data_IF_407407881635
#
_entry.id   IF_407407881635
#
_cell.length_a   1.000
_cell.length_b   1.000
_cell.length_c   1.000
_cell.angle_alpha   90.00
_cell.angle_beta   90.00
_cell.angle_gamma   90.00
#
_symmetry.space_group_name_H-M   'P 1'
#
loop_
_entity.id
_entity.type
_entity.pdbx_description
1 polymer ?
#
# COMPACT_ATOMS: atom_id res chain seq x y z
N UNK A 1 -9.25 -13.09 -82.35
CA UNK A 1 -8.47 -14.77 -82.45
C UNK A 1 -9.97 -15.54 -81.70
N UNK A 2 -10.54 -16.45 -82.01
CA UNK A 2 -11.99 -16.93 -81.79
C UNK A 2 -11.49 -18.07 -80.41
N UNK A 3 -12.05 -18.13 -79.40
CA UNK A 3 -12.61 -19.52 -78.99
C UNK A 3 -13.00 -19.14 -77.47
N UNK A 4 -14.13 -18.94 -76.63
CA UNK A 4 -15.01 -20.00 -76.76
C UNK A 4 -14.99 -21.12 -75.06
N UNK A 5 -16.26 -21.30 -74.32
CA UNK A 5 -16.24 -21.76 -73.29
C UNK A 5 -15.19 -21.71 -71.94
N UNK A 6 -15.94 -21.92 -70.56
CA UNK A 6 -17.56 -22.50 -70.51
C UNK A 6 -17.76 -21.70 -68.68
N UNK A 7 -18.64 -21.12 -68.51
CA UNK A 7 -19.40 -21.18 -66.94
C UNK A 7 -19.28 -21.03 -65.77
N UNK A 8 -19.58 -20.75 -64.50
CA UNK A 8 -21.04 -20.11 -64.51
C UNK A 8 -21.10 -19.32 -63.07
N UNK A 9 -21.53 -18.32 -62.95
CA UNK A 9 -23.28 -17.93 -62.77
C UNK A 9 -23.51 -18.46 -61.29
N UNK A 10 -23.51 -17.65 -60.23
CA UNK A 10 -24.77 -17.19 -59.63
C UNK A 10 -24.83 -16.09 -58.80
N UNK A 11 -25.35 -14.76 -59.52
CA UNK A 11 -26.66 -14.16 -59.82
C UNK A 11 -28.00 -14.27 -58.37
N UNK A 12 -27.97 -13.07 -58.03
CA UNK A 12 -28.61 -12.12 -58.37
C UNK A 12 -29.17 -10.78 -57.57
N UNK A 13 -29.67 -9.88 -57.31
CA UNK A 13 -30.45 -8.26 -56.98
C UNK A 13 -30.48 -7.83 -55.53
N UNK A 14 -30.02 -6.21 -55.85
CA UNK A 14 -30.38 -5.17 -56.59
C UNK A 14 -32.86 -5.36 -56.32
N UNK A 15 -32.72 -4.12 -55.57
CA UNK A 15 -33.08 -3.02 -55.94
C UNK A 15 -34.32 -2.19 -54.92
N UNK A 16 -34.06 -0.66 -55.01
CA UNK A 16 -34.68 0.68 -54.58
C UNK A 16 -35.72 0.90 -53.50
N UNK A 17 -35.28 1.94 -52.58
CA UNK A 17 -35.66 3.23 -52.61
C UNK A 17 -37.60 2.80 -53.02
N UNK A 18 -38.02 3.84 -51.74
CA UNK A 18 -38.95 4.60 -51.39
C UNK A 18 -39.40 5.75 -50.43
N UNK A 19 -39.29 6.93 -50.97
CA UNK A 19 -39.09 7.95 -49.56
C UNK A 19 -40.95 8.44 -49.67
N UNK A 20 -41.22 8.74 -48.43
CA UNK A 20 -42.23 9.34 -48.10
C UNK A 20 -41.79 10.16 -47.03
N UNK A 21 -41.82 11.95 -47.55
CA UNK A 21 -42.07 13.07 -46.23
C UNK A 21 -43.48 13.24 -45.64
N UNK A 22 -44.01 13.64 -44.14
CA UNK A 22 -44.96 14.66 -44.47
C UNK A 22 -45.16 15.07 -42.77
N UNK A 23 -44.65 16.58 -42.07
CA UNK A 23 -45.27 16.85 -41.40
C UNK A 23 -45.63 17.17 -40.07
N UNK A 24 -45.33 18.35 -39.82
CA UNK A 24 -45.23 19.58 -38.40
C UNK A 24 -46.75 19.61 -38.41
N UNK A 25 -47.26 19.74 -36.40
CA UNK A 25 -47.75 20.36 -35.93
C UNK A 25 -47.58 20.34 -34.41
N UNK A 26 -47.60 21.62 -34.59
CA UNK A 26 -47.50 22.14 -32.54
C UNK A 26 -48.72 21.85 -32.01
N UNK A 27 -49.12 21.41 -31.03
CA UNK A 27 -50.32 21.93 -30.18
C UNK A 27 -49.45 21.28 -28.52
N UNK A 28 -49.49 22.65 -27.53
CA UNK A 28 -49.31 22.55 -26.65
C UNK A 28 -50.67 22.23 -25.53
N UNK A 29 -50.21 21.50 -24.56
CA UNK A 29 -51.25 21.09 -22.93
C UNK A 29 -49.83 20.54 -22.36
N UNK A 30 -49.87 21.06 -21.01
CA UNK A 30 -49.65 20.85 -19.72
C UNK A 30 -50.31 19.72 -19.45
N UNK A 31 -49.81 18.77 -18.84
CA UNK A 31 -49.63 17.70 -17.78
C UNK A 31 -49.27 16.60 -17.37
N UNK A 32 -48.78 16.31 -16.30
CA UNK A 32 -48.22 15.31 -15.95
C UNK A 32 -48.53 14.04 -15.66
N UNK A 33 -47.54 13.12 -16.44
CA UNK A 33 -47.36 11.91 -15.01
C UNK A 33 -45.69 11.10 -16.17
N UNK A 34 -44.96 11.08 -15.48
CA UNK A 34 -43.90 10.22 -15.34
C UNK A 34 -43.82 8.93 -14.92
N UNK A 35 -44.41 8.18 -15.78
CA UNK A 35 -44.00 6.84 -15.55
C UNK A 35 -44.39 6.11 -17.00
N UNK A 36 -43.99 5.89 -18.16
CA UNK A 36 -44.15 5.12 -19.78
C UNK A 36 -42.98 5.09 -20.16
N UNK A 37 -41.73 5.59 -19.57
CA UNK A 37 -40.64 5.45 -20.45
C UNK A 37 -39.76 4.09 -19.80
N UNK A 38 -40.31 3.39 -19.45
CA UNK A 38 -39.28 2.20 -19.45
C UNK A 38 -39.50 1.07 -20.01
N UNK A 39 -40.27 1.21 -21.47
CA UNK A 39 -40.04 0.17 -22.11
C UNK A 39 -39.49 0.60 -23.86
N UNK A 40 -38.35 -0.24 -24.42
CA UNK A 40 -38.33 -0.61 -25.63
C UNK A 40 -37.43 1.47 -26.01
N UNK A 41 -35.48 1.05 -25.51
CA UNK A 41 -34.90 1.24 -26.51
C UNK A 41 -33.23 0.30 -26.13
N UNK A 42 -33.50 -0.95 -26.96
CA UNK A 42 -32.79 -2.06 -27.12
C UNK A 42 -32.13 -1.51 -28.25
N UNK A 43 -30.87 -0.98 -28.32
CA UNK A 43 -29.66 -0.14 -29.42
C UNK A 43 -28.68 0.09 -28.68
N UNK A 44 -27.93 -1.11 -28.59
CA UNK A 44 -26.22 -0.74 -29.01
C UNK A 44 -25.63 0.15 -28.70
N UNK A 45 -25.22 0.41 -27.55
CA UNK A 45 -24.40 1.08 -26.63
C UNK A 45 -23.39 -0.19 -26.25
N UNK A 46 -22.55 -1.03 -27.30
CA UNK A 46 -21.41 -1.83 -26.63
C UNK A 46 -20.26 -0.74 -26.22
N UNK A 47 -20.84 -0.36 -25.17
CA UNK A 47 -19.87 0.44 -23.95
C UNK A 47 -18.67 -0.64 -23.39
N UNK A 48 -17.66 -0.65 -24.07
CA UNK A 48 -16.50 -1.66 -24.24
C UNK A 48 -16.07 -1.10 -22.96
N UNK A 49 -16.62 -2.69 -21.68
CA UNK A 49 -15.82 -2.61 -20.63
C UNK A 49 -14.42 -2.84 -20.97
N UNK A 50 -13.36 -2.17 -19.93
CA UNK A 50 -11.98 -2.28 -19.62
C UNK A 50 -11.96 -3.57 -19.64
N UNK A 51 -10.86 -4.33 -20.08
CA UNK A 51 -10.31 -5.79 -19.64
C UNK A 51 -10.23 -5.32 -18.10
N UNK A 52 -11.50 -6.37 -17.31
CA UNK A 52 -11.34 -6.64 -15.82
C UNK A 52 -10.15 -7.26 -15.63
N UNK A 53 -9.13 -6.78 -14.59
CA UNK A 53 -8.39 -7.87 -14.28
C UNK A 53 -8.75 -8.56 -13.14
N UNK A 54 -7.97 -9.86 -13.80
CA UNK A 54 -9.23 -11.36 -13.20
C UNK A 54 -8.42 -11.86 -12.01
N UNK A 55 -8.83 -11.73 -11.06
CA UNK A 55 -8.01 -12.48 -9.78
C UNK A 55 -7.50 -14.03 -10.03
N UNK A 56 -6.70 -14.04 -10.12
CA UNK A 56 -6.17 -15.61 -10.08
C UNK A 56 -6.43 -16.68 -9.31
N UNK A 57 -7.36 -17.76 -9.58
CA UNK A 57 -7.80 -18.21 -8.54
C UNK A 57 -6.42 -19.24 -8.79
N UNK A 58 -6.26 -19.85 -6.93
CA UNK A 58 -5.02 -21.12 -7.10
C UNK A 58 -5.93 -22.97 -7.44
N UNK A 59 -4.73 -22.53 -8.27
CA UNK A 59 -4.59 -24.33 -8.29
C UNK A 59 -3.94 -25.31 -7.57
N UNK A 60 -3.60 -24.44 -6.90
CA UNK A 60 -2.49 -25.48 -5.85
C UNK A 60 -2.90 -25.91 -4.58
N UNK A 61 -2.33 -26.53 -4.51
CA UNK A 61 -2.61 -27.27 -3.03
C UNK A 61 -2.29 -26.69 -1.55
N UNK A 62 -2.77 -26.12 -0.88
CA UNK A 62 -2.65 -25.53 0.72
C UNK A 62 -1.04 -26.00 1.05
N UNK A 63 -0.56 -25.18 1.04
CA UNK A 63 1.19 -25.11 2.04
C UNK A 63 0.70 -26.09 3.12
N UNK A 64 1.59 -27.44 3.52
CA UNK A 64 1.27 -27.79 4.80
C UNK A 64 2.24 -27.45 5.33
N UNK A 65 3.47 -26.17 5.47
CA UNK A 65 4.70 -25.72 5.66
C UNK A 65 3.87 -24.80 6.86
N UNK A 66 3.59 -24.79 8.33
CA UNK A 66 3.12 -23.91 9.52
C UNK A 66 4.43 -22.95 9.90
N UNK A 67 4.96 -22.37 8.50
CA UNK A 67 5.78 -21.37 9.21
C UNK A 67 5.13 -20.01 8.92
N UNK A 68 4.82 -19.36 10.32
CA UNK A 68 4.28 -18.63 10.61
C UNK A 68 4.96 -17.43 10.48
N UNK A 69 4.68 -16.70 9.25
CA UNK A 69 5.47 -15.55 8.55
C UNK A 69 4.51 -13.95 9.13
N UNK A 70 4.85 -13.90 10.68
CA UNK A 70 4.82 -12.32 11.35
C UNK A 70 4.88 -11.29 10.03
N UNK A 71 4.25 -10.38 9.68
CA UNK A 71 4.06 -9.27 9.01
C UNK A 71 4.35 -8.36 10.09
N UNK A 72 5.75 -7.82 9.95
CA UNK A 72 5.61 -6.42 10.88
C UNK A 72 5.64 -5.20 10.64
N UNK A 73 4.80 -4.48 11.08
CA UNK A 73 4.44 -3.22 10.84
C UNK A 73 5.01 -1.51 11.27
N UNK A 74 5.17 -2.54 12.36
CA UNK A 74 6.39 -1.38 13.18
C UNK A 74 7.77 -2.17 13.94
N UNK A 75 8.52 -1.24 13.72
CA UNK A 75 10.28 -1.55 14.51
C UNK A 75 10.82 -0.69 14.62
N UNK A 76 11.09 -0.99 15.85
CA UNK A 76 12.27 0.25 16.23
C UNK A 76 13.76 0.09 16.30
N UNK A 77 14.11 0.89 15.51
CA UNK A 77 15.96 0.99 15.23
C UNK A 77 16.41 2.01 15.54
N UNK A 78 18.01 1.23 15.60
CA UNK A 78 19.02 2.22 16.20
C UNK A 78 19.97 2.33 14.78
N UNK A 79 20.07 3.53 14.64
CA UNK A 79 20.86 3.91 12.89
C UNK A 79 21.74 4.53 13.45
N UNK A 80 23.52 4.15 13.11
CA UNK A 80 24.74 4.90 13.36
C UNK A 80 25.11 4.91 12.11
N UNK A 81 25.42 6.20 12.19
CA UNK A 81 26.26 6.61 11.12
C UNK A 81 28.07 5.98 10.83
N UNK A 82 28.45 5.96 9.87
CA UNK A 82 30.32 5.51 9.98
C UNK A 82 30.65 6.83 10.57
N UNK A 83 31.55 6.51 11.31
CA UNK A 83 32.72 7.49 12.04
C UNK A 83 33.77 7.64 10.62
N UNK A 84 34.12 8.86 10.43
CA UNK A 84 34.76 9.36 9.43
C UNK A 84 36.42 8.87 10.06
N UNK A 85 37.32 8.85 9.09
CA UNK A 85 39.01 8.65 9.10
C UNK A 85 39.46 9.59 9.68
N UNK A 86 40.36 9.25 10.42
CA UNK A 86 41.74 10.36 11.29
C UNK A 86 42.73 10.35 10.17
N UNK A 87 43.18 12.06 10.37
CA UNK A 87 43.82 12.22 9.63
C UNK A 87 45.11 11.86 10.23
N UNK A 88 46.13 11.82 9.17
CA UNK A 88 47.76 11.04 9.27
C UNK A 88 48.59 12.42 9.93
N UNK A 89 49.33 12.25 10.71
CA UNK A 89 50.48 13.04 11.05
C UNK A 89 51.63 11.94 10.58
N UNK A 90 52.11 12.87 8.88
CA UNK A 90 53.87 12.22 8.22
C UNK A 90 54.35 13.07 7.96
N UNK A 91 55.71 12.68 7.77
CA UNK A 91 56.49 13.67 6.89
C UNK A 91 57.43 13.27 5.89
N UNK A 92 57.43 14.03 4.65
CA UNK A 92 58.08 13.08 3.55
C UNK A 92 59.65 13.01 4.27
N UNK A 93 59.90 11.54 3.92
CA UNK A 93 61.32 11.20 3.71
C UNK A 93 62.20 11.32 2.55
N UNK A 94 62.80 11.96 2.41
CA UNK A 94 63.87 11.85 0.98
C UNK A 94 65.75 11.22 2.06
N UNK A 95 66.19 11.08 0.64
CA UNK A 95 67.54 10.28 1.01
C UNK A 95 68.19 11.20 1.81
N UNK A 96 68.49 12.53 1.80
CA UNK A 96 69.20 13.72 2.51
C UNK A 96 68.42 14.56 3.52
N UNK A 97 67.52 14.18 3.77
CA UNK A 97 66.53 15.31 4.46
C UNK A 97 65.14 14.01 4.85
N UNK A 98 65.65 13.85 6.03
CA UNK A 98 64.50 13.14 7.01
C UNK A 98 62.75 14.08 7.26
N UNK A 99 63.11 14.65 6.86
CA UNK A 99 61.65 15.98 6.94
C UNK A 99 61.67 16.70 5.89
N UNK A 100 61.06 16.30 4.62
CA UNK A 100 61.01 16.98 3.58
C UNK A 100 59.70 17.97 3.42
N UNK A 101 59.10 17.98 4.84
CA UNK A 101 57.33 18.10 4.53
C UNK A 101 56.57 17.79 4.73
N UNK A 102 55.54 17.90 5.76
CA UNK A 102 54.79 17.23 5.57
C UNK A 102 53.56 16.70 4.76
N UNK A 103 53.34 15.22 4.82
CA UNK A 103 53.04 14.41 4.07
C UNK A 103 51.71 13.50 4.13
N UNK A 104 51.23 13.95 5.68
CA UNK A 104 49.97 12.73 6.24
C UNK A 104 48.68 13.61 5.30
N UNK A 105 47.94 12.50 4.47
CA UNK A 105 46.52 12.69 4.10
C UNK A 105 45.33 12.27 5.15
N UNK A 106 44.54 13.81 4.61
CA UNK A 106 43.51 13.72 5.13
C UNK A 106 42.35 11.98 5.63
N UNK A 107 41.64 12.03 6.07
CA UNK A 107 40.83 10.72 6.30
C UNK A 107 39.80 10.97 5.71
N UNK A 108 38.75 9.75 5.00
CA UNK A 108 37.89 9.69 4.53
C UNK A 108 36.72 10.00 5.44
N UNK A 109 35.66 10.31 4.24
CA UNK A 109 34.19 10.77 5.59
C UNK A 109 33.40 9.27 5.53
N UNK A 110 33.01 9.27 6.77
CA UNK A 110 31.94 8.21 7.33
C UNK A 110 30.74 7.75 6.48
N UNK A 111 29.97 6.82 5.85
CA UNK A 111 29.21 6.62 5.47
C UNK A 111 27.58 6.88 6.14
N UNK A 112 26.80 7.42 5.44
CA UNK A 112 25.53 7.62 5.80
C UNK A 112 24.63 6.93 5.98
N UNK A 113 23.39 6.49 7.10
CA UNK A 113 22.54 5.86 7.24
C UNK A 113 21.21 5.79 6.04
N UNK A 114 20.85 5.57 5.52
CA UNK A 114 19.64 6.12 4.27
C UNK A 114 18.34 5.24 4.61
N UNK A 115 17.19 5.73 4.73
CA UNK A 115 15.67 4.74 4.64
C UNK A 115 15.84 5.33 3.36
N UNK A 116 14.99 4.19 2.08
CA UNK A 116 14.60 4.75 1.31
C UNK A 116 13.16 4.06 0.56
N UNK A 117 12.36 4.82 0.32
CA UNK A 117 10.94 3.97 0.00
C UNK A 117 11.14 3.47 -1.46
N UNK A 118 10.84 2.09 -1.43
CA UNK A 118 10.49 1.03 -2.62
C UNK A 118 9.57 0.03 -2.79
N UNK A 119 9.40 -0.23 -3.54
CA UNK A 119 8.13 -0.82 -4.02
C UNK A 119 8.72 -2.38 -3.95
N UNK A 120 9.44 -2.89 -3.83
CA UNK A 120 10.08 -3.94 -3.93
C UNK A 120 10.03 -4.48 -2.27
N UNK A 121 9.84 -3.47 -1.61
CA UNK A 121 9.84 -4.26 0.04
C UNK A 121 8.24 -4.06 0.27
N UNK A 122 7.77 -4.80 1.07
CA UNK A 122 6.58 -5.10 1.54
C UNK A 122 5.89 -4.37 3.15
N UNK A 123 7.11 -5.38 4.01
CA UNK A 123 7.18 -5.00 5.49
C UNK A 123 8.20 -4.67 6.17
N UNK A 124 8.35 -4.11 7.25
CA UNK A 124 9.76 -3.73 7.59
C UNK A 124 10.61 -4.78 8.62
N UNK A 125 10.16 -6.62 8.32
CA UNK A 125 10.70 -7.40 8.66
C UNK A 125 12.13 -7.69 8.84
N UNK A 126 12.90 -7.29 7.68
CA UNK A 126 14.21 -7.33 7.00
C UNK A 126 14.90 -6.69 7.93
N UNK A 127 14.34 -5.80 8.17
CA UNK A 127 14.67 -4.55 8.93
C UNK A 127 15.84 -4.78 10.65
N UNK A 128 16.62 -5.04 10.82
CA UNK A 128 17.66 -5.27 11.63
C UNK A 128 17.40 -4.24 12.36
N UNK A 129 17.62 -4.47 14.08
CA UNK A 129 17.04 -3.57 14.93
C UNK A 129 18.33 -2.76 15.40
N UNK A 130 19.46 -2.97 14.62
CA UNK A 130 21.23 -1.85 14.78
C UNK A 130 21.07 -1.86 13.34
N UNK A 131 21.14 -1.00 12.53
CA UNK A 131 21.82 -0.49 11.23
C UNK A 131 22.93 0.43 11.41
N UNK A 132 23.97 -0.14 10.70
CA UNK A 132 25.46 1.09 10.91
C UNK A 132 25.86 0.90 9.52
N UNK A 133 26.32 2.28 9.39
CA UNK A 133 27.48 2.91 7.76
C UNK A 133 28.74 2.15 7.94
N UNK A 134 29.21 2.21 6.95
CA UNK A 134 30.86 2.00 7.13
C UNK A 134 31.58 3.04 7.35
N UNK A 135 32.99 3.09 8.19
CA UNK A 135 33.55 3.97 8.41
C UNK A 135 34.36 4.39 7.20
N UNK A 136 34.66 5.56 7.58
CA UNK A 136 35.93 6.49 6.60
C UNK A 136 37.38 5.81 6.58
N UNK A 137 38.15 5.25 5.59
CA UNK A 137 39.37 4.92 5.62
C UNK A 137 40.48 6.00 6.27
N UNK A 138 41.83 5.67 7.49
CA UNK A 138 42.39 6.96 7.68
C UNK A 138 43.08 7.64 6.59
N UNK A 139 43.83 8.54 6.88
CA UNK A 139 44.77 9.41 5.98
C UNK A 139 45.74 8.32 5.98
N UNK A 140 46.87 8.27 4.93
CA UNK A 140 48.22 7.73 4.57
C UNK A 140 49.28 8.44 4.45
N UNK A 141 50.58 7.96 4.74
CA UNK A 141 51.80 8.98 4.48
C UNK A 141 51.59 9.29 2.78
N UNK A 142 52.29 10.41 1.93
CA UNK A 142 52.86 10.29 0.81
C UNK A 142 51.78 11.06 0.34
N UNK A 143 50.70 11.94 0.92
CA UNK A 143 49.74 13.05 0.47
C UNK A 143 48.25 12.05 0.04
N UNK A 144 48.55 10.61 1.02
CA UNK A 144 47.43 9.35 0.31
C UNK A 144 46.08 10.20 1.22
N UNK A 145 44.93 10.70 0.60
CA UNK A 145 43.90 10.84 1.33
C UNK A 145 43.23 9.28 1.84
N UNK A 146 42.59 9.31 2.73
CA UNK A 146 41.35 7.95 2.80
C UNK A 146 40.19 8.17 2.08
N UNK A 147 39.68 7.22 1.77
CA UNK A 147 38.84 6.77 0.90
C UNK A 147 37.51 6.81 1.55
N UNK A 148 36.56 7.76 1.08
CA UNK A 148 35.07 7.56 1.55
C UNK A 148 34.43 6.36 1.48
N UNK A 149 33.74 6.62 2.85
CA UNK A 149 32.90 4.98 2.96
C UNK A 149 31.60 5.33 2.42
N UNK A 150 30.87 4.15 1.72
CA UNK A 150 29.77 3.69 0.63
C UNK A 150 28.57 3.97 2.28
N UNK A 151 27.66 4.65 1.67
CA UNK A 151 26.48 4.67 2.29
C UNK A 151 25.57 3.15 2.75
N UNK A 152 25.05 3.49 3.63
CA UNK A 152 23.89 2.03 3.84
C UNK A 152 22.70 2.59 3.39
N UNK A 153 22.26 2.49 2.42
CA UNK A 153 20.72 2.75 2.28
C UNK A 153 19.80 1.00 2.20
N UNK A 154 18.49 1.36 3.42
CA UNK A 154 17.94 0.48 3.73
C UNK A 154 16.81 0.59 3.06
N UNK A 155 16.10 -0.11 2.17
CA UNK A 155 14.71 -0.21 1.62
C UNK A 155 13.67 -0.12 2.53
N UNK A 156 12.79 0.43 2.63
CA UNK A 156 11.78 0.76 3.54
C UNK A 156 10.21 0.35 2.49
N UNK A 157 9.38 -0.17 2.81
CA UNK A 157 7.57 -0.20 2.13
C UNK A 157 7.65 1.67 1.67
N UNK A 158 6.60 1.32 0.78
CA UNK A 158 6.37 2.95 0.85
C UNK A 158 4.72 3.26 1.31
N UNK A 159 4.88 4.24 2.12
CA UNK A 159 4.31 5.27 3.12
C UNK A 159 5.06 4.56 4.25
N UNK A 160 6.37 4.72 4.62
CA UNK A 160 6.32 4.36 6.11
C UNK A 160 6.81 5.59 6.84
N UNK A 161 6.16 6.32 7.87
CA UNK A 161 6.36 6.94 8.85
C UNK A 161 7.72 7.06 9.66
N UNK A 162 8.77 7.54 9.44
CA UNK A 162 9.99 7.53 10.33
C UNK A 162 9.33 8.46 11.98
N UNK A 163 9.23 8.20 12.82
CA UNK A 163 8.98 8.70 14.19
C UNK A 163 10.03 8.80 15.13
N UNK A 164 10.85 9.49 15.57
CA UNK A 164 11.57 10.05 16.92
C UNK A 164 10.88 8.97 18.43
N UNK A 165 11.98 8.42 18.96
CA UNK A 165 12.01 8.03 20.43
C UNK A 165 10.82 8.86 21.15
N UNK A 166 10.25 10.38 21.05
CA UNK A 166 9.76 10.90 21.51
C UNK A 166 8.33 11.06 20.56
N UNK A 167 7.99 10.07 19.67
CA UNK A 167 6.70 10.03 18.83
C UNK A 167 6.45 10.97 18.08
N UNK A 168 7.36 12.00 17.93
CA UNK A 168 7.44 12.99 16.81
C UNK A 168 7.64 12.72 15.47
N UNK A 169 6.98 13.02 14.45
CA UNK A 169 6.99 12.39 12.99
C UNK A 169 8.50 13.20 12.50
N UNK A 170 8.93 12.78 11.52
CA UNK A 170 10.31 12.85 11.18
C UNK A 170 10.18 13.09 10.24
N UNK A 171 9.95 12.31 9.35
CA UNK A 171 9.54 12.41 7.72
C UNK A 171 8.16 11.05 7.48
N UNK A 172 7.97 11.32 6.55
CA UNK A 172 6.82 10.20 5.77
C UNK A 172 7.37 9.88 4.40
N UNK A 173 7.49 9.06 4.49
CA UNK A 173 8.04 8.37 2.83
C UNK A 173 7.51 7.92 1.87
N UNK A 174 6.26 8.25 1.38
CA UNK A 174 5.07 8.17 0.49
C UNK A 174 5.24 7.98 -1.05
N UNK A 175 5.94 8.46 -1.09
CA UNK A 175 6.78 8.00 -2.95
C UNK A 175 7.85 7.31 -2.94
N UNK A 176 8.26 6.22 -4.38
CA UNK A 176 9.18 5.41 -4.58
C UNK A 176 10.36 6.33 -4.79
N UNK A 177 11.56 5.94 -4.06
CA UNK A 177 12.51 6.53 -4.38
C UNK A 177 12.90 7.80 -3.42
N UNK A 178 12.18 8.21 -2.75
CA UNK A 178 12.26 9.02 -1.42
C UNK A 178 13.00 8.52 -0.24
N UNK A 179 14.09 9.46 -0.07
CA UNK A 179 15.38 9.00 0.99
C UNK A 179 15.20 9.85 1.73
N UNK A 180 15.05 9.09 3.30
CA UNK A 180 15.79 10.15 4.46
C UNK A 180 16.79 9.69 5.41
N UNK A 181 17.50 10.99 5.33
CA UNK A 181 18.74 10.30 6.06
C UNK A 181 18.70 10.17 7.69
N UNK A 182 18.81 9.14 7.83
CA UNK A 182 18.70 8.58 9.21
C UNK A 182 19.66 8.71 10.15
N UNK A 183 21.00 8.60 9.81
CA UNK A 183 22.11 8.92 10.48
C UNK A 183 23.21 9.50 9.67
N UNK A 184 23.44 10.64 9.82
CA UNK A 184 24.97 11.62 9.38
C UNK A 184 26.22 10.81 9.58
N UNK A 185 26.66 10.40 9.01
CA UNK A 185 28.68 10.06 8.77
C UNK A 185 29.34 10.94 9.21
N UNK A 186 29.98 11.04 9.96
CA UNK A 186 30.97 12.02 10.45
C UNK A 186 31.90 11.67 9.15
N UNK A 187 32.67 13.50 9.85
CA UNK A 187 33.61 14.04 8.90
C UNK A 187 34.74 13.38 9.12
N UNK A 188 36.09 12.94 7.49
CA UNK A 188 37.19 12.73 7.91
C UNK A 188 38.29 14.19 8.33
N UNK A 189 38.88 13.78 9.26
CA UNK A 189 39.89 14.45 10.09
C UNK A 189 40.82 14.77 8.86
N UNK A 190 41.57 15.98 9.41
CA UNK A 190 42.27 16.69 8.57
C UNK A 190 43.82 16.18 8.78
N UNK A 191 44.66 15.82 7.51
CA UNK A 191 45.90 15.56 8.32
C UNK A 191 47.24 16.66 8.27
N UNK A 192 48.34 16.43 8.98
CA UNK A 192 48.97 17.66 9.24
C UNK A 192 49.66 18.53 8.40
N UNK A 193 49.58 18.28 6.56
CA UNK A 193 49.72 19.02 5.50
C UNK A 193 48.58 20.11 5.37
N UNK A 194 47.29 19.67 6.10
CA UNK A 194 46.01 21.06 6.11
C UNK A 194 46.65 22.03 6.79
N UNK A 195 46.85 21.91 7.91
CA UNK A 195 48.00 22.54 8.92
C UNK A 195 49.17 23.81 8.77
N UNK A 196 49.35 23.39 7.58
CA UNK A 196 50.61 24.11 6.85
C UNK A 196 50.26 25.83 6.88
N UNK A 197 50.99 26.91 7.42
CA UNK A 197 51.00 28.28 7.16
C UNK A 197 52.48 28.81 7.21
N UNK A 198 52.38 29.76 6.98
CA UNK A 198 53.85 30.23 6.38
C UNK A 198 54.56 30.27 8.07
N UNK A 199 54.21 30.40 8.84
CA UNK A 199 54.53 30.68 10.34
C UNK A 199 54.91 29.04 10.69
N UNK A 200 53.85 27.96 10.65
CA UNK A 200 54.18 26.97 10.50
C UNK A 200 54.56 25.69 9.61
N UNK A 201 55.22 25.45 8.89
CA UNK A 201 55.60 24.91 7.56
C UNK A 201 55.98 23.45 8.27
N UNK A 202 55.84 22.93 9.39
CA UNK A 202 56.21 21.10 9.92
C UNK A 202 55.16 20.98 11.16
N UNK A 203 53.64 21.30 10.73
CA UNK A 203 52.99 20.70 11.60
C UNK A 203 52.84 19.47 12.29
N UNK A 204 53.15 18.96 13.07
CA UNK A 204 52.63 17.91 13.72
C UNK A 204 50.96 17.62 14.64
N UNK A 205 50.39 18.17 14.02
CA UNK A 205 48.85 18.44 14.73
C UNK A 205 48.23 17.42 13.38
N UNK A 206 47.37 17.02 13.90
CA UNK A 206 46.10 16.21 12.89
C UNK A 206 45.00 16.39 13.65
N UNK A 207 43.76 15.99 12.73
CA UNK A 207 42.37 16.22 13.70
C UNK A 207 42.40 14.65 13.73
N UNK A 208 41.34 13.85 14.49
CA UNK A 208 40.47 12.97 14.19
C UNK A 208 39.39 12.96 14.01
N UNK A 209 38.95 11.45 13.04
CA UNK A 209 37.28 11.96 12.41
C UNK A 209 36.54 12.09 13.23
N UNK A 210 35.48 12.87 13.08
CA UNK A 210 34.11 12.84 13.25
C UNK A 210 33.18 11.35 13.93
N UNK A 211 32.91 11.75 14.44
CA UNK A 211 32.15 10.57 15.47
C UNK A 211 30.94 10.74 14.51
N UNK A 212 29.87 9.53 13.84
CA UNK A 212 28.72 9.22 12.73
C UNK A 212 27.50 10.05 14.40
N UNK A 213 26.37 10.31 13.65
CA UNK A 213 25.22 9.96 14.34
C UNK A 213 24.90 9.00 14.88
N UNK A 214 24.11 8.54 16.41
CA UNK A 214 23.42 7.48 16.85
C UNK A 214 22.34 8.02 16.97
N UNK A 215 20.90 7.30 16.61
CA UNK A 215 19.55 8.20 16.83
C UNK A 215 19.21 6.69 16.30
N UNK A 216 17.85 6.95 17.10
CA UNK A 216 17.29 5.90 17.60
C UNK A 216 15.30 6.13 16.98
N UNK A 217 14.86 5.27 15.94
CA UNK A 217 13.23 5.41 15.45
C UNK A 217 12.57 4.72 15.34
N UNK A 218 11.46 5.07 15.50
CA UNK A 218 10.69 4.09 15.08
C UNK A 218 10.08 4.10 13.99
N UNK A 219 10.13 3.11 13.29
CA UNK A 219 9.93 3.32 11.66
C UNK A 219 7.99 2.55 11.69
N UNK A 220 7.26 3.01 10.88
CA UNK A 220 5.85 2.84 11.22
C UNK A 220 5.29 2.39 9.83
N UNK A 221 4.50 1.36 9.19
CA UNK A 221 3.71 1.62 7.97
C UNK A 221 2.44 2.11 8.13
N UNK A 222 2.16 3.15 7.23
CA UNK A 222 0.84 3.86 7.34
C UNK A 222 -0.37 2.78 7.08
N UNK A 223 -0.20 1.72 6.65
CA UNK A 223 -0.88 0.75 5.90
C UNK A 223 -1.05 -0.57 6.39
N UNK A 224 -1.76 -1.26 7.23
CA UNK A 224 -1.98 -2.55 7.58
C UNK A 224 -2.70 -4.05 6.63
N UNK A 225 -3.47 -3.06 5.82
CA UNK A 225 -4.46 -3.40 4.70
C UNK A 225 -4.82 -2.27 4.06
N UNK A 226 -5.58 -2.75 2.52
CA UNK A 226 -5.96 -1.43 1.49
C UNK A 226 -7.17 -1.87 2.41
N UNK A 227 -8.22 -2.95 2.49
CA UNK A 227 -9.31 -3.07 2.68
C UNK A 227 -9.54 -3.63 3.76
N UNK A 228 -10.77 -3.17 4.98
CA UNK A 228 -11.30 -3.80 6.07
C UNK A 228 -12.00 -4.82 6.45
N UNK A 229 -12.49 -5.95 6.37
CA UNK A 229 -14.12 -6.61 6.43
C UNK A 229 -14.34 -6.32 7.44
N UNK A 230 -15.82 -5.35 7.78
CA UNK A 230 -16.35 -5.47 9.07
C UNK A 230 -17.68 -6.52 8.94
N UNK A 231 -18.53 -7.11 9.98
CA UNK A 231 -19.24 -7.57 10.16
C UNK A 231 -19.51 -8.25 11.46
N UNK A 232 -21.13 -8.35 12.15
CA UNK A 232 -21.15 -8.78 13.17
C UNK A 232 -20.37 -10.22 13.69
N UNK A 233 -19.85 -10.96 14.52
CA UNK A 233 -19.86 -12.05 15.12
C UNK A 233 -20.70 -13.20 14.12
N UNK A 234 -19.96 -13.94 13.73
CA UNK A 234 -20.33 -15.54 12.35
C UNK A 234 -21.11 -14.72 10.97
N UNK A 235 -21.03 -13.47 11.16
CA UNK A 235 -21.39 -13.23 9.51
C UNK A 235 -20.70 -13.59 8.22
N UNK A 236 -19.59 -14.31 8.43
CA UNK A 236 -19.24 -15.45 8.02
C UNK A 236 -17.46 -14.59 7.34
N UNK A 237 -17.03 -13.35 7.95
CA UNK A 237 -15.53 -12.80 7.86
C UNK A 237 -14.92 -13.35 7.31
N UNK A 238 -13.87 -14.35 8.94
CA UNK A 238 -12.67 -14.90 8.66
C UNK A 238 -12.95 -16.45 7.54
N UNK A 239 -14.49 -16.97 7.20
CA UNK A 239 -14.66 -17.98 6.11
C UNK A 239 -13.73 -16.74 4.90
N UNK A 240 -14.58 -15.99 5.12
CA UNK A 240 -14.55 -14.95 3.30
C UNK A 240 -13.20 -14.86 3.12
N UNK A 241 -12.14 -14.14 4.24
CA UNK A 241 -11.10 -14.05 4.34
C UNK A 241 -10.14 -15.00 3.73
N UNK A 242 -10.74 -16.36 4.19
CA UNK A 242 -10.14 -17.76 3.33
C UNK A 242 -10.06 -17.87 2.25
N UNK A 243 -11.32 -17.97 1.88
CA UNK A 243 -11.80 -17.85 0.20
C UNK A 243 -11.33 -17.03 -0.65
N UNK A 244 -11.04 -15.80 -0.38
CA UNK A 244 -10.51 -14.61 -0.91
C UNK A 244 -8.63 -14.63 -1.10
N UNK A 245 -8.21 -15.33 0.02
CA UNK A 245 -7.10 -15.30 0.36
C UNK A 245 -6.04 -16.50 -0.19
N UNK A 246 -5.22 -16.42 -1.32
CA UNK A 246 -4.41 -17.45 -1.92
C UNK A 246 -3.23 -18.34 -0.87
N UNK A 247 -3.29 -17.61 0.23
CA UNK A 247 -2.47 -18.20 1.60
C UNK A 247 -3.08 -18.51 2.24
N UNK A 248 -2.53 -19.21 3.64
CA UNK A 248 -3.21 -19.06 5.36
C UNK A 248 -3.58 -17.77 5.13
N UNK A 249 -4.17 -17.27 5.94
CA UNK A 249 -3.86 -15.79 6.72
C UNK A 249 -3.28 -15.55 7.64
N UNK A 250 -2.67 -14.51 7.14
CA UNK A 250 -1.08 -14.25 8.16
C UNK A 250 -1.89 -13.88 9.60
N UNK A 251 -1.32 -14.26 10.72
CA UNK A 251 -1.23 -13.61 11.81
C UNK A 251 -1.05 -12.36 11.97
N UNK A 252 -1.57 -11.32 12.49
CA UNK A 252 -0.40 -10.04 12.45
C UNK A 252 -0.45 -10.01 13.91
N UNK A 253 1.05 -9.71 14.21
CA UNK A 253 1.21 -9.63 16.27
C UNK A 253 1.45 -7.81 16.33
N UNK A 254 0.25 -7.25 16.91
CA UNK A 254 0.78 -5.72 17.18
C UNK A 254 0.74 -5.56 18.82
N UNK A 255 1.60 -4.85 18.96
CA UNK A 255 1.70 -4.73 20.92
C UNK A 255 0.57 -3.96 20.46
N UNK A 256 0.10 -4.29 22.07
CA UNK A 256 -1.20 -3.66 22.27
C UNK A 256 -2.59 -4.09 21.59
N UNK A 257 -2.49 -4.74 20.85
CA UNK A 257 -3.66 -5.62 20.79
C UNK A 257 -3.81 -6.97 21.44
N UNK A 258 -5.00 -7.26 21.96
CA UNK A 258 -5.78 -8.67 22.57
C UNK A 258 -5.87 -9.98 21.77
N UNK A 259 -5.91 -9.20 20.30
CA UNK A 259 -6.68 -10.28 19.03
C UNK A 259 -5.85 -9.77 18.14
N UNK A 260 -5.08 -10.62 17.59
CA UNK A 260 -4.13 -10.35 16.47
C UNK A 260 -5.11 -10.73 15.61
N UNK A 261 -5.38 -9.50 14.71
CA UNK A 261 -6.08 -9.86 13.05
C UNK A 261 -5.45 -10.59 12.17
N UNK A 262 -6.21 -11.06 11.06
CA UNK A 262 -5.75 -12.09 10.25
C UNK A 262 -5.79 -11.09 9.46
N UNK A 263 -4.74 -11.12 7.98
CA UNK A 263 -4.71 -10.48 6.76
C UNK A 263 -4.38 -11.71 5.57
N UNK A 264 -5.26 -11.51 4.88
CA UNK A 264 -5.14 -12.23 3.55
C UNK A 264 -4.62 -11.18 2.42
N UNK A 265 -4.09 -12.22 1.24
CA UNK A 265 -3.63 -11.43 0.55
C UNK A 265 -4.59 -11.78 -0.88
N UNK A 266 -5.12 -11.12 -1.87
CA UNK A 266 -5.71 -11.00 -2.91
C UNK A 266 -4.45 -10.62 -4.09
N UNK A 267 -4.37 -11.58 -4.89
CA UNK A 267 -3.10 -11.09 -6.26
C UNK A 267 -4.38 -11.39 -7.00
N UNK A 268 -3.66 -10.19 -8.05
CA UNK A 268 -4.35 -10.18 -9.80
C UNK A 268 -4.04 -10.76 -10.34
N UNK A 269 -3.88 -10.48 -11.57
CA UNK A 269 -3.33 -11.46 -12.97
C UNK A 269 -2.29 -10.17 -13.71
N UNK A 270 -2.37 -8.76 -13.08
CA UNK A 270 -1.42 -8.02 -13.27
C UNK A 270 -0.18 -8.10 -11.88
N UNK A 271 0.08 -8.92 -11.68
CA UNK A 271 0.71 -8.83 -10.67
C UNK A 271 0.91 -8.14 -9.28
N UNK A 272 -0.29 -7.44 -9.41
CA UNK A 272 -0.96 -6.41 -7.82
C UNK A 272 -0.98 -6.91 -6.90
N UNK A 273 -1.16 -6.55 -5.80
CA UNK A 273 -1.66 -7.66 -4.69
C UNK A 273 -2.61 -6.73 -3.39
N UNK A 274 -3.48 -7.17 -3.48
CA UNK A 274 -4.25 -6.01 -2.59
C UNK A 274 -4.40 -7.10 -1.05
N UNK A 275 -3.94 -6.44 -0.12
CA UNK A 275 -3.79 -6.64 1.55
C UNK A 275 -5.33 -6.68 1.60
N UNK A 276 -5.80 -7.29 2.25
CA UNK A 276 -7.57 -7.30 2.90
C UNK A 276 -7.30 -8.08 4.33
N UNK A 277 -7.85 -7.11 5.71
CA UNK A 277 -7.81 -7.29 6.83
C UNK A 277 -9.28 -7.93 7.64
N UNK A 278 -9.43 -9.27 7.98
CA UNK A 278 -10.50 -9.38 9.21
C UNK A 278 -10.39 -8.48 10.09
N UNK A 279 -10.95 -7.72 10.35
CA UNK A 279 -11.42 -7.38 11.74
C UNK A 279 -12.24 -7.67 12.29
N UNK A 280 -11.95 -8.52 13.39
CA UNK A 280 -12.56 -9.48 14.79
C UNK A 280 -14.04 -8.65 14.73
N UNK A 281 -15.09 -9.24 14.73
CA UNK A 281 -16.47 -8.83 15.31
C UNK A 281 -16.49 -7.93 16.27
N UNK A 282 -17.02 -6.61 15.72
CA UNK A 282 -17.48 -5.67 16.75
C UNK A 282 -18.88 -6.37 17.54
N UNK A 283 -18.15 -6.83 18.88
CA UNK A 283 -18.91 -7.11 19.56
C UNK A 283 -19.57 -6.05 20.12
N UNK A 284 -21.35 -6.04 20.71
CA UNK A 284 -22.28 -5.27 21.11
C UNK A 284 -21.43 -4.60 22.28
N UNK A 285 -21.87 -3.65 22.04
CA UNK A 285 -21.20 -2.63 23.38
C UNK A 285 -19.50 -2.50 23.37
N UNK A 286 -19.18 -2.88 22.20
CA UNK A 286 -17.16 -2.28 22.05
C UNK A 286 -17.17 -0.95 22.54
N UNK A 287 -17.98 0.01 22.33
CA UNK A 287 -17.76 1.00 23.15
C UNK A 287 -17.82 1.37 24.39
N UNK A 288 -18.71 0.62 24.66
CA UNK A 288 -18.98 0.97 26.54
C UNK A 288 -18.32 0.17 27.25
N UNK A 289 -17.00 -0.94 26.73
CA UNK A 289 -15.90 -1.74 27.70
C UNK A 289 -14.65 -1.88 27.40
N UNK A 290 -13.98 -0.40 28.43
CA UNK A 290 -12.60 -1.07 28.42
C UNK A 290 -11.38 -1.45 27.25
N UNK A 291 -10.74 -0.16 26.94
CA UNK A 291 -9.51 -0.29 26.57
C UNK A 291 -9.30 -0.96 25.11
N UNK A 292 -10.50 -1.55 24.81
CA UNK A 292 -9.92 -2.94 23.85
C UNK A 292 -10.50 -2.40 22.27
N UNK A 293 -11.94 -2.03 22.25
CA UNK A 293 -12.66 -1.86 21.40
C UNK A 293 -11.96 -0.34 20.67
N UNK A 294 -11.65 0.77 21.08
CA UNK A 294 -10.77 1.63 20.64
C UNK A 294 -9.41 1.52 19.98
N UNK A 295 -8.93 0.80 20.14
CA UNK A 295 -7.18 -0.02 20.00
C UNK A 295 -7.48 -0.54 18.80
N UNK A 296 -8.92 -1.50 18.55
CA UNK A 296 -9.23 -2.46 17.49
C UNK A 296 -9.24 -0.86 16.12
N UNK A 297 -10.65 -0.65 16.32
CA UNK A 297 -11.25 0.70 15.74
C UNK A 297 -9.99 1.46 14.96
N UNK A 298 -9.38 1.26 15.54
CA UNK A 298 -7.97 2.58 15.25
C UNK A 298 -7.16 1.83 13.60
N UNK A 299 -7.39 0.55 13.48
CA UNK A 299 -7.10 -0.69 12.82
C UNK A 299 -8.00 -0.53 11.61
N UNK A 300 -9.00 -0.30 11.90
CA UNK A 300 -10.03 0.51 10.88
C UNK A 300 -9.92 1.59 9.88
N UNK A 301 -9.06 2.37 11.11
CA UNK A 301 -8.58 3.37 10.24
C UNK A 301 -7.43 3.48 9.30
N UNK A 302 -6.65 2.82 9.38
CA UNK A 302 -5.64 2.06 8.85
C UNK A 302 -6.00 1.43 7.17
N UNK A 303 -7.68 1.12 7.15
CA UNK A 303 -8.03 0.74 5.78
C UNK A 303 -8.21 1.44 4.96
N UNK A 304 -7.96 1.91 3.83
CA UNK A 304 -8.59 3.26 2.72
C UNK A 304 -9.66 2.55 2.16
N UNK A 305 -10.55 1.17 2.42
CA UNK A 305 -11.65 1.11 2.41
C UNK A 305 -12.58 -0.01 2.86
N UNK A 306 -13.23 -0.24 3.59
CA UNK A 306 -14.44 -1.47 4.21
C UNK A 306 -15.12 -1.74 3.70
N UNK A 307 -15.72 -3.31 3.42
CA UNK A 307 -16.21 -4.48 3.12
C UNK A 307 -17.25 -4.52 4.45
N UNK A 308 -18.68 -4.29 4.44
CA UNK A 308 -19.64 -4.67 5.30
C UNK A 308 -19.82 -6.06 4.93
N UNK A 309 -20.03 -6.93 5.66
CA UNK A 309 -20.48 -8.24 5.39
C UNK A 309 -21.75 -8.65 5.91
N UNK A 310 -22.50 -8.69 5.90
CA UNK A 310 -23.69 -9.24 6.29
C UNK A 310 -24.35 -10.50 6.30
N UNK A 311 -25.28 -11.22 6.90
CA UNK A 311 -25.21 -12.64 7.09
C UNK A 311 -27.09 -12.15 6.61
N UNK A 312 -27.45 -13.16 5.72
CA UNK A 312 -28.72 -12.92 4.83
C UNK A 312 -29.47 -14.08 5.55
N UNK A 313 -29.05 -14.60 6.17
CA UNK A 313 -29.90 -15.78 7.26
C UNK A 313 -30.55 -15.32 8.80
N UNK A 314 -30.02 -14.38 9.35
CA UNK A 314 -31.18 -13.37 9.82
C UNK A 314 -32.21 -13.01 9.21
N UNK A 315 -33.42 -12.27 10.15
CA UNK A 315 -34.64 -11.95 9.69
C UNK A 315 -34.73 -10.27 9.58
N UNK A 316 -33.73 -10.01 10.01
CA UNK A 316 -33.53 -8.51 9.54
C UNK A 316 -32.25 -7.75 9.04
N UNK A 317 -31.85 -7.94 7.94
CA UNK A 317 -30.35 -8.03 7.90
C UNK A 317 -29.75 -6.56 7.64
N UNK A 318 -30.57 -5.69 7.54
CA UNK A 318 -30.68 -4.14 7.29
C UNK A 318 -30.17 -3.77 8.81
N UNK A 319 -30.96 -4.49 9.94
CA UNK A 319 -30.07 -3.39 11.26
C UNK A 319 -28.90 -3.65 11.39
N UNK A 320 -28.57 -4.84 10.79
CA UNK A 320 -26.90 -5.43 11.32
C UNK A 320 -26.30 -4.56 11.00
N UNK A 321 -26.47 -3.90 8.86
CA UNK A 321 -25.92 -2.95 8.77
C UNK A 321 -26.18 -1.29 9.43
N UNK A 322 -26.93 -1.17 10.28
CA UNK A 322 -27.35 -0.04 10.81
C UNK A 322 -25.81 0.05 12.26
N UNK A 323 -26.51 -0.82 12.83
CA UNK A 323 -25.51 -1.07 14.14
C UNK A 323 -23.73 -0.83 13.71
N UNK A 324 -23.76 -1.74 12.79
CA UNK A 324 -22.19 -1.73 12.16
C UNK A 324 -21.73 -0.13 12.26
N UNK A 325 -22.83 1.01 10.84
CA UNK A 325 -22.73 1.78 10.80
C UNK A 325 -22.54 3.05 12.04
N UNK A 326 -23.39 2.69 13.16
CA UNK A 326 -23.23 3.21 14.34
C UNK A 326 -22.06 3.19 15.17
N UNK A 327 -21.84 1.91 15.44
CA UNK A 327 -20.54 1.09 16.17
C UNK A 327 -19.40 2.40 15.39
N UNK A 328 -19.08 1.97 13.66
CA UNK A 328 -18.01 3.56 13.51
C UNK A 328 -17.95 4.55 13.56
N UNK A 329 -19.77 5.32 13.48
CA UNK A 329 -19.56 6.46 13.51
C UNK A 329 -19.28 7.13 14.79
N UNK A 330 -19.56 6.12 16.20
CA UNK A 330 -19.36 6.69 17.46
C UNK A 330 -18.00 6.55 17.63
N UNK A 331 -16.88 6.11 17.20
CA UNK A 331 -15.75 5.98 16.77
C UNK A 331 -15.15 7.25 15.85
N UNK A 332 -14.93 7.29 15.12
CA UNK A 332 -14.54 8.41 14.05
C UNK A 332 -15.95 8.32 12.65
N UNK A 333 -16.61 9.71 12.91
CA UNK A 333 -17.52 10.12 11.84
C UNK A 333 -16.84 9.93 10.29
N UNK A 334 -15.70 10.16 10.36
CA UNK A 334 -14.41 10.01 8.89
C UNK A 334 -15.25 8.66 8.36
N UNK A 335 -15.01 7.73 9.05
CA UNK A 335 -15.39 6.57 8.04
C UNK A 335 -16.27 5.84 7.81
N UNK A 336 -17.26 6.43 7.96
CA UNK A 336 -18.26 6.50 7.19
C UNK A 336 -18.40 6.92 6.22
N UNK A 337 -17.84 7.73 5.90
CA UNK A 337 -17.53 8.73 4.33
C UNK A 337 -16.75 7.69 3.25
N UNK A 338 -15.80 6.75 4.12
CA UNK A 338 -15.06 5.71 3.06
C UNK A 338 -15.74 5.12 2.06
N UNK A 339 -15.45 4.92 1.10
CA UNK A 339 -15.32 3.94 -0.16
C UNK A 339 -15.73 2.57 0.80
N UNK A 340 -16.88 2.07 0.86
CA UNK A 340 -17.21 0.77 1.59
C UNK A 340 -18.17 -0.06 0.11
N UNK A 341 -18.07 -1.32 0.13
CA UNK A 341 -18.60 -2.25 -0.08
C UNK A 341 -19.84 -3.25 0.67
N UNK A 342 -21.30 -3.28 -0.21
CA UNK A 342 -21.92 -4.05 0.88
C UNK A 342 -21.98 -5.55 0.01
N UNK A 343 -21.78 -6.83 1.18
CA UNK A 343 -22.01 -8.20 0.71
C UNK A 343 -22.66 -8.56 1.51
N UNK A 344 -23.87 -9.27 1.20
CA UNK A 344 -24.93 -10.49 1.68
C UNK A 344 -24.39 -11.84 1.64
N UNK A 345 -23.79 -12.28 2.80
CA UNK A 345 -22.87 -13.33 2.83
C UNK A 345 -24.38 -14.81 2.94
N UNK A 346 -23.73 -16.07 2.92
CA UNK A 346 -24.23 -17.06 3.22
C UNK A 346 -25.56 -17.65 2.36
N UNK A 347 -25.57 -16.91 1.05
CA UNK A 347 -27.09 -17.02 -0.46
C UNK A 347 -27.31 -18.52 -0.15
N UNK A 348 -26.54 -19.54 0.20
CA UNK A 348 -26.61 -21.08 -0.20
C UNK A 348 -27.54 -21.51 0.86
N UNK A 349 -27.93 -20.35 1.72
CA UNK A 349 -29.05 -21.08 3.13
C UNK A 349 -30.07 -20.59 3.13
N UNK A 350 -31.25 -21.60 3.20
CA UNK A 350 -32.96 -21.23 3.05
C UNK A 350 -33.30 -19.92 3.71
N UNK A 351 -33.84 -19.42 2.72
CA UNK A 351 -34.83 -17.98 3.13
C UNK A 351 -33.81 -16.72 2.66
N UNK A 352 -32.45 -17.14 2.27
CA UNK A 352 -31.74 -15.94 1.69
C UNK A 352 -31.94 -15.06 0.93
N UNK A 353 -32.70 -15.75 -0.26
CA UNK A 353 -33.39 -14.99 -1.23
C UNK A 353 -34.37 -13.76 -0.98
N UNK A 354 -35.17 -14.66 -0.39
CA UNK A 354 -36.53 -13.41 0.58
C UNK A 354 -36.33 -12.65 1.32
N UNK A 355 -34.51 -12.41 2.40
CA UNK A 355 -33.92 -11.94 2.51
C UNK A 355 -33.16 -10.83 2.22
N UNK A 356 -32.72 -11.00 0.57
CA UNK A 356 -32.04 -10.88 -0.05
C UNK A 356 -33.32 -9.07 -0.97
N UNK A 357 -34.10 -10.30 -1.07
CA UNK A 357 -34.83 -9.02 -2.08
C UNK A 357 -35.37 -7.75 -0.73
N UNK A 358 -35.87 -8.63 0.60
CA UNK A 358 -36.12 -7.15 1.48
C UNK A 358 -34.89 -6.41 1.78
N UNK A 359 -33.44 -6.57 1.81
CA UNK A 359 -32.39 -5.99 1.78
C UNK A 359 -32.16 -4.86 0.95
N UNK A 360 -32.87 -5.79 -0.30
CA UNK A 360 -32.40 -4.00 -1.65
C UNK A 360 -33.46 -3.08 -1.65
N UNK A 361 -34.81 -3.55 -1.14
CA UNK A 361 -36.00 -2.70 -0.38
C UNK A 361 -35.52 -1.90 -0.01
N UNK A 362 -35.17 -2.14 1.55
CA UNK A 362 -34.66 -1.11 2.30
C UNK A 362 -33.09 -0.45 2.14
N UNK A 363 -32.42 -1.35 1.22
CA UNK A 363 -31.20 -0.37 1.26
C UNK A 363 -30.66 0.26 -0.19
N UNK A 364 -30.54 1.26 -0.64
CA UNK A 364 -30.30 1.94 -1.70
C UNK A 364 -28.75 1.85 -2.61
N UNK A 365 -28.46 0.85 -1.84
CA UNK A 365 -26.68 1.00 -1.77
C UNK A 365 -26.69 -0.43 -2.83
N UNK A 366 -25.78 -0.44 -3.46
CA UNK A 366 -25.40 -1.93 -4.23
C UNK A 366 -24.86 -2.87 -3.48
N UNK A 367 -25.64 -3.86 -3.30
CA UNK A 367 -25.06 -5.29 -2.77
C UNK A 367 -24.71 -6.11 -3.72
N UNK A 368 -23.62 -7.10 -3.19
CA UNK A 368 -22.94 -7.79 -3.69
C UNK A 368 -23.62 -9.56 -3.05
N UNK A 369 -24.08 -10.54 -3.52
CA UNK A 369 -24.89 -11.45 -2.80
C UNK A 369 -23.09 -12.58 -2.90
N UNK A 370 -23.29 -13.23 -2.17
CA UNK A 370 -22.29 -14.26 -2.20
C UNK A 370 -22.67 -15.36 -1.39
N UNK A 371 -22.03 -16.29 -1.43
CA UNK A 371 -21.61 -17.57 -0.51
C UNK A 371 -19.66 -17.66 -0.04
N UNK A 372 -19.43 -17.66 1.07
CA UNK A 372 -17.54 -17.88 1.04
C UNK A 372 -17.56 -19.07 1.10
N UNK A 373 -18.72 -19.93 1.49
CA UNK A 373 -18.66 -21.28 1.67
C UNK A 373 -18.66 -22.26 0.64
N UNK A 374 -19.54 -21.98 -0.26
CA UNK A 374 -19.37 -22.87 -1.74
C UNK A 374 -18.77 -21.92 -2.71
N UNK A 375 -18.57 -20.50 -2.61
CA UNK A 375 -17.63 -19.99 -3.76
C UNK A 375 -18.26 -19.31 -4.63
N UNK A 376 -19.47 -19.28 -4.08
CA UNK A 376 -20.22 -18.58 -5.59
C UNK A 376 -20.36 -17.02 -5.50
N UNK A 377 -20.39 -16.75 -6.54
CA UNK A 377 -20.62 -14.75 -7.03
C UNK A 377 -18.63 -14.21 -6.45
N UNK A 378 -17.99 -15.30 -5.94
CA UNK A 378 -16.28 -14.35 -5.02
C UNK A 378 -15.96 -13.39 -5.91
N UNK A 379 -16.12 -14.23 -7.28
CA UNK A 379 -14.64 -13.42 -8.92
C UNK A 379 -15.34 -11.99 -8.75
N UNK A 380 -16.73 -11.52 -8.40
CA UNK A 380 -17.53 -10.15 -8.67
C UNK A 380 -17.37 -9.64 -7.62
N UNK A 381 -17.50 -10.27 -6.40
CA UNK A 381 -16.99 -9.28 -5.54
C UNK A 381 -15.15 -8.74 -5.44
N UNK A 382 -14.29 -9.67 -6.18
CA UNK A 382 -12.84 -9.76 -6.05
C UNK A 382 -12.74 -8.34 -6.97
N UNK A 383 -13.34 -8.36 -8.41
CA UNK A 383 -13.11 -6.93 -9.36
C UNK A 383 -13.66 -5.82 -8.86
N UNK A 384 -14.69 -6.02 -8.07
CA UNK A 384 -15.32 -4.13 -7.27
C UNK A 384 -14.12 -4.53 -6.35
N UNK A 385 -13.04 -5.01 -5.74
CA UNK A 385 -12.67 -4.62 -4.71
C UNK A 385 -11.38 -4.20 -5.51
N UNK A 386 -11.02 -5.00 -6.29
CA UNK A 386 -10.38 -3.78 -7.29
C UNK A 386 -10.54 -3.09 -8.09
N UNK A 387 -11.51 -2.41 -8.26
CA UNK A 387 -11.84 -1.07 -8.97
C UNK A 387 -11.72 -0.41 -8.01
N UNK A 388 -12.53 -0.74 -6.80
CA UNK A 388 -12.48 0.31 -5.47
C UNK A 388 -11.15 0.47 -5.18
N UNK A 389 -10.24 -0.37 -5.00
CA UNK A 389 -8.16 -0.17 -4.72
C UNK A 389 -8.14 0.79 -5.69
N UNK A 390 -8.19 0.27 -7.01
CA UNK A 390 -7.62 1.75 -8.57
C UNK A 390 -7.92 2.75 -8.08
N UNK A 391 -9.38 2.73 -8.04
CA UNK A 391 -10.11 4.07 -7.71
C UNK A 391 -9.10 5.27 -6.52
N UNK A 392 -9.20 4.14 -5.42
CA UNK A 392 -8.03 4.67 -4.19
C UNK A 392 -7.15 5.11 -4.72
N UNK A 393 -5.94 4.50 -5.04
CA UNK A 393 -4.77 4.81 -5.61
C UNK A 393 -4.69 6.03 -6.43
N UNK A 394 -5.59 6.00 -7.80
CA UNK A 394 -5.54 7.67 -8.18
C UNK A 394 -5.99 8.53 -7.76
N UNK A 395 -7.00 8.66 -6.56
CA UNK A 395 -7.29 10.21 -6.10
C UNK A 395 -6.39 10.27 -4.92
N UNK A 396 -5.10 9.22 -4.22
CA UNK A 396 -4.24 9.53 -3.84
C UNK A 396 -3.21 10.47 -4.51
N UNK A 397 -2.96 9.94 -5.88
CA UNK A 397 -1.92 10.56 -6.59
C UNK A 397 -2.54 12.38 -7.08
N UNK A 398 -3.59 12.46 -7.10
CA UNK A 398 -4.10 13.50 -7.27
C UNK A 398 -3.86 14.69 -6.53
N UNK A 399 -4.60 14.54 -5.05
CA UNK A 399 -4.28 15.00 -4.04
C UNK A 399 -2.79 15.58 -3.49
N UNK A 400 -1.53 14.87 -4.00
CA UNK A 400 -0.51 14.73 -3.65
C UNK A 400 0.16 15.74 -5.07
N UNK A 401 -1.09 15.98 -5.93
CA UNK A 401 0.02 16.95 -7.22
C UNK A 401 -1.00 18.64 -6.85
N UNK A 402 -1.86 18.87 -5.90
CA UNK A 402 -2.29 19.97 -5.68
C UNK A 402 -1.78 20.51 -4.61
N UNK A 403 -0.97 19.74 -3.88
CA UNK A 403 -0.75 20.33 -2.31
C UNK A 403 0.81 20.98 -3.23
N UNK A 404 1.36 20.59 -4.41
CA UNK A 404 2.89 21.15 -4.60
C UNK A 404 2.48 22.32 -5.72
N UNK A 405 1.27 22.68 -5.82
CA UNK A 405 1.08 23.63 -6.80
C UNK A 405 0.76 25.12 -5.76
#
# INVERSE_FOLDING_TARGET
MHRLCHLGAIAYGIIQRQSCEIISSRIRCKISNENILRALSVTASVCEKKPTVKALRSMKPKSTNDTLQQFVDITQVRTIGGNGGDGQISFLRLWVNDRAGPDGGDGGHGGHVIFEASSNVKDLKHINSVIKAKNGEKGYSKNCFGKNAEHNVVNVPIGTIVRDVSGTILADLDKTGMMFIAARGGAGGHGNAFFTSDTQQAPEICEYGATGEDLQYVLETRSMAHIGLLGLPNAGKSTLLRAISRARPKVAAYPFTTLKPHIGMIQYDDYEQVAVADMPGLIEDSHKNRGLGITFLKHAERCAALVFILDITVDEPWKALETLKYEISQFNEKLNERPHIIVANKIDLPNAEINLQLLREHINLPIIPISAKIGTNISTLLNEIRTLYDNLKANTSEENSELFM
#
